data_IF_913785050694
#
_entry.id   IF_913785050694
#
_cell.length_a   1.000
_cell.length_b   1.000
_cell.length_c   1.000
_cell.angle_alpha   90.00
_cell.angle_beta   90.00
_cell.angle_gamma   90.00
#
_symmetry.space_group_name_H-M   'P 1'
#
loop_
_entity.id
_entity.type
_entity.pdbx_description
1 polymer ?
#
# COMPACT_ATOMS: atom_id res chain seq x y z
N UNK A 1 118.72 100.83 22.83
CA UNK A 1 119.56 99.73 23.65
C UNK A 1 120.19 101.02 25.34
N UNK A 2 120.10 101.00 26.00
CA UNK A 2 120.50 101.99 27.50
C UNK A 2 121.65 100.70 27.83
N UNK A 3 122.67 100.45 27.70
CA UNK A 3 123.68 99.69 28.18
C UNK A 3 123.51 100.21 29.62
N UNK A 4 123.44 99.00 30.43
CA UNK A 4 122.84 99.54 32.13
C UNK A 4 124.63 99.83 32.72
N UNK A 5 124.97 100.64 33.55
CA UNK A 5 126.19 101.28 33.96
C UNK A 5 126.42 100.68 34.94
N UNK A 6 127.16 100.31 35.96
CA UNK A 6 127.14 100.56 37.24
C UNK A 6 128.57 101.11 37.49
N UNK A 7 128.49 102.19 38.68
CA UNK A 7 129.49 103.02 38.67
C UNK A 7 130.42 102.07 40.05
N UNK A 8 131.73 101.64 40.05
CA UNK A 8 132.84 100.95 41.05
C UNK A 8 132.84 102.17 42.41
N UNK A 9 132.12 101.78 43.17
CA UNK A 9 132.24 102.24 44.96
C UNK A 9 133.91 102.82 45.23
N UNK A 10 134.41 101.96 45.05
CA UNK A 10 136.18 101.85 45.44
C UNK A 10 137.16 102.86 44.61
N UNK A 11 136.77 102.71 43.23
CA UNK A 11 137.62 104.00 42.23
C UNK A 11 137.05 104.36 41.01
N UNK A 12 135.55 104.60 41.67
CA UNK A 12 134.64 105.79 40.64
C UNK A 12 134.76 105.27 38.63
N UNK A 13 135.56 104.24 38.43
CA UNK A 13 134.94 104.04 36.87
C UNK A 13 134.21 103.01 36.95
N UNK A 14 133.48 103.84 35.91
CA UNK A 14 132.03 103.14 35.06
C UNK A 14 132.31 101.99 34.32
N UNK A 15 131.62 101.22 35.05
CA UNK A 15 131.41 99.54 34.57
C UNK A 15 130.26 99.14 33.16
N UNK A 16 130.57 99.38 32.45
CA UNK A 16 129.09 98.38 31.10
C UNK A 16 129.25 97.93 31.50
N UNK A 17 127.76 97.09 31.82
CA UNK A 17 127.42 95.66 31.89
C UNK A 17 127.47 95.10 30.06
N UNK A 18 128.35 94.76 29.99
CA UNK A 18 128.54 93.97 28.40
C UNK A 18 128.13 92.42 28.43
N UNK A 19 127.78 92.05 27.57
CA UNK A 19 127.28 90.62 27.31
C UNK A 19 127.84 89.52 27.94
N UNK A 20 129.78 89.93 27.88
CA UNK A 20 130.24 89.06 28.95
C UNK A 20 130.23 88.61 30.21
N UNK A 21 129.81 89.79 31.00
CA UNK A 21 129.62 90.23 32.27
C UNK A 21 128.26 89.56 32.62
N UNK A 22 127.13 89.46 32.21
CA UNK A 22 126.01 89.05 32.28
C UNK A 22 125.59 87.60 31.64
N UNK A 23 126.44 86.65 30.83
CA UNK A 23 126.55 85.48 30.40
C UNK A 23 126.04 84.58 31.41
N UNK A 24 127.74 84.63 32.42
CA UNK A 24 127.42 83.93 33.57
C UNK A 24 125.92 83.32 34.14
N UNK A 25 125.44 84.68 34.74
CA UNK A 25 124.50 84.48 35.55
C UNK A 25 122.87 83.85 34.24
N UNK A 26 123.26 84.65 32.89
CA UNK A 26 121.57 84.70 32.07
C UNK A 26 121.68 82.34 32.06
N UNK A 27 123.31 82.17 31.89
CA UNK A 27 123.23 80.93 31.80
C UNK A 27 122.98 79.95 32.74
N UNK A 28 123.66 80.80 34.49
CA UNK A 28 123.02 79.91 35.68
C UNK A 28 121.02 80.17 35.61
N UNK A 29 120.22 81.32 35.31
CA UNK A 29 119.07 81.22 35.11
C UNK A 29 118.67 80.44 34.26
N UNK A 30 118.89 80.30 33.11
CA UNK A 30 118.60 79.51 31.69
C UNK A 30 118.50 77.85 32.14
N UNK A 31 119.78 77.34 32.60
CA UNK A 31 120.05 75.87 33.52
C UNK A 31 118.78 75.70 34.33
N UNK A 32 118.56 76.84 35.77
CA UNK A 32 117.39 76.46 36.41
C UNK A 32 115.81 76.60 35.92
N UNK A 33 115.47 77.12 34.60
CA UNK A 33 114.41 77.47 33.91
C UNK A 33 114.12 75.97 33.33
N UNK A 34 115.58 75.42 32.75
CA UNK A 34 115.69 74.24 31.91
C UNK A 34 114.97 73.05 32.93
N UNK A 35 115.87 73.22 33.84
CA UNK A 35 115.55 71.88 35.04
C UNK A 35 113.86 72.12 35.89
N UNK A 36 113.56 73.27 35.74
CA UNK A 36 112.23 73.83 36.40
C UNK A 36 111.10 72.82 35.10
N UNK A 37 111.53 73.66 34.30
CA UNK A 37 110.46 73.08 32.94
C UNK A 37 111.00 71.32 32.61
N UNK A 38 111.66 70.91 33.13
CA UNK A 38 111.78 69.41 32.75
C UNK A 38 110.93 68.87 34.34
N UNK A 39 111.03 69.62 35.04
CA UNK A 39 110.56 68.74 36.14
C UNK A 39 109.30 68.73 35.93
N UNK A 40 108.53 69.92 35.34
CA UNK A 40 107.40 70.23 35.19
C UNK A 40 106.68 69.50 34.47
N UNK A 41 107.16 69.22 33.23
CA UNK A 41 107.09 68.34 31.99
C UNK A 41 106.86 66.99 32.59
N UNK A 42 107.87 66.50 33.33
CA UNK A 42 107.73 64.85 34.40
C UNK A 42 106.46 64.93 35.11
N UNK A 43 106.40 66.08 35.60
CA UNK A 43 105.34 66.15 36.67
C UNK A 43 104.07 66.27 35.73
N UNK A 44 103.93 66.71 34.76
CA UNK A 44 102.49 66.96 34.13
C UNK A 44 102.98 65.32 32.75
N UNK A 45 103.56 64.75 32.38
CA UNK A 45 103.77 63.62 32.14
C UNK A 45 103.28 61.88 33.15
N UNK A 46 103.52 62.22 34.41
CA UNK A 46 103.48 61.54 35.23
C UNK A 46 101.91 61.38 35.84
N UNK A 47 101.29 63.01 35.76
CA UNK A 47 99.64 63.08 36.08
C UNK A 47 98.91 62.32 34.95
N UNK A 48 98.90 62.59 33.74
CA UNK A 48 98.80 62.48 32.46
C UNK A 48 98.90 60.80 32.11
N UNK A 49 100.26 60.01 32.89
CA UNK A 49 99.91 58.32 32.80
C UNK A 49 98.84 57.85 33.60
N UNK A 50 98.57 58.59 34.92
CA UNK A 50 97.49 58.33 36.36
C UNK A 50 96.53 58.50 35.46
N UNK A 51 96.21 59.68 35.00
CA UNK A 51 94.92 59.84 34.83
C UNK A 51 94.33 58.94 33.56
N UNK A 52 95.02 58.16 32.22
CA UNK A 52 95.06 57.72 31.17
C UNK A 52 94.93 55.89 31.93
N UNK A 53 95.47 55.62 32.94
CA UNK A 53 95.38 54.18 33.40
C UNK A 53 93.98 54.36 34.00
N UNK A 54 93.64 55.39 35.45
CA UNK A 54 91.99 55.13 35.81
C UNK A 54 90.83 55.41 34.41
N UNK A 55 91.40 56.01 33.67
CA UNK A 55 90.40 55.71 32.38
C UNK A 55 90.53 54.77 31.73
N UNK A 56 91.52 54.21 31.74
CA UNK A 56 91.37 52.17 31.01
C UNK A 56 90.23 51.75 32.17
N UNK A 57 91.12 51.75 33.66
CA UNK A 57 90.29 51.07 34.71
C UNK A 57 88.78 51.28 34.88
N UNK A 58 88.73 52.42 34.89
CA UNK A 58 86.79 52.97 34.68
C UNK A 58 86.52 52.02 33.44
N UNK A 59 86.97 52.09 31.99
CA UNK A 59 86.42 51.40 30.65
C UNK A 59 86.02 50.05 31.23
N UNK A 60 87.47 49.17 31.44
CA UNK A 60 86.98 47.55 31.54
C UNK A 60 86.49 47.74 32.93
N UNK A 61 86.27 48.45 34.47
CA UNK A 61 85.31 48.31 35.23
C UNK A 61 83.65 48.34 34.89
N UNK A 62 83.47 49.64 33.97
CA UNK A 62 82.19 49.93 32.96
C UNK A 62 81.89 48.53 32.25
N UNK A 63 82.41 47.90 31.20
CA UNK A 63 82.20 46.37 30.55
C UNK A 63 82.08 45.66 31.21
N UNK A 64 82.76 45.50 32.43
CA UNK A 64 82.36 44.31 33.49
C UNK A 64 80.59 44.62 34.07
N UNK A 65 80.41 45.81 34.25
CA UNK A 65 79.62 45.96 34.90
C UNK A 65 77.97 45.87 33.91
N UNK A 66 78.52 46.48 32.79
CA UNK A 66 77.30 46.11 31.38
C UNK A 66 77.46 44.64 31.19
N UNK A 67 78.19 43.94 31.19
CA UNK A 67 78.55 42.39 30.72
C UNK A 67 77.47 41.34 32.21
N UNK A 68 77.63 42.27 33.50
CA UNK A 68 76.79 41.42 34.70
C UNK A 68 75.41 41.80 34.35
N UNK A 69 74.98 43.21 34.13
CA UNK A 69 73.55 43.88 33.73
C UNK A 69 73.31 42.95 32.76
N UNK A 70 74.17 42.63 31.34
CA UNK A 70 73.46 41.96 30.54
C UNK A 70 72.99 40.50 30.77
N UNK A 71 73.80 39.71 31.94
CA UNK A 71 73.58 38.85 31.79
C UNK A 71 72.76 38.52 33.23
N UNK A 72 72.17 38.97 33.82
CA UNK A 72 71.42 39.20 35.03
C UNK A 72 70.11 39.50 34.62
N UNK A 73 69.81 40.34 33.42
CA UNK A 73 68.75 40.96 32.44
C UNK A 73 68.34 39.43 31.84
N UNK A 74 69.14 38.80 31.03
CA UNK A 74 69.28 37.85 30.25
C UNK A 74 68.79 36.58 31.21
N UNK A 75 69.10 36.26 32.53
CA UNK A 75 68.58 35.45 32.97
C UNK A 75 67.04 35.87 33.68
N UNK A 76 66.92 36.64 34.28
CA UNK A 76 65.05 37.38 34.12
C UNK A 76 64.47 37.38 32.75
N UNK A 77 64.95 37.51 31.84
CA UNK A 77 64.03 37.35 30.78
C UNK A 77 63.85 35.94 30.15
N UNK A 78 64.60 34.60 30.80
CA UNK A 78 64.77 33.54 30.16
C UNK A 78 63.54 33.10 31.21
N UNK A 79 64.25 33.54 32.44
CA UNK A 79 62.30 33.07 33.68
C UNK A 79 61.20 33.18 33.13
N UNK A 80 61.16 34.92 32.71
CA UNK A 80 60.00 35.17 32.67
C UNK A 80 59.32 34.56 31.04
N UNK A 81 59.98 34.38 30.75
CA UNK A 81 59.33 33.66 29.27
C UNK A 81 59.23 32.51 29.32
N UNK A 82 59.83 31.75 30.20
CA UNK A 82 59.44 30.06 31.02
C UNK A 82 58.10 29.96 31.23
N UNK A 83 58.16 31.55 32.27
CA UNK A 83 56.43 31.34 32.85
C UNK A 83 55.68 31.58 31.71
N UNK A 84 55.32 32.56 31.01
CA UNK A 84 54.42 33.33 30.42
C UNK A 84 54.13 31.79 29.50
N UNK A 85 55.05 30.80 28.99
CA UNK A 85 55.20 29.61 28.49
C UNK A 85 54.03 28.82 29.26
N UNK A 86 54.49 28.61 30.08
CA UNK A 86 54.33 27.73 30.93
C UNK A 86 52.24 28.45 31.31
N UNK A 87 52.60 29.11 31.36
CA UNK A 87 50.92 30.16 31.58
C UNK A 87 50.24 29.50 30.55
N UNK A 88 50.43 30.02 29.50
CA UNK A 88 49.78 30.04 28.06
C UNK A 88 49.85 28.72 28.21
N UNK A 89 50.37 27.97 27.70
CA UNK A 89 50.49 26.09 27.76
C UNK A 89 49.31 25.66 28.89
N UNK A 90 49.04 26.63 29.56
CA UNK A 90 48.11 25.71 31.14
C UNK A 90 46.58 26.51 29.92
N UNK A 91 46.93 27.52 29.77
CA UNK A 91 45.25 28.55 29.68
C UNK A 91 45.14 27.72 28.06
N UNK A 92 46.10 27.34 26.83
CA UNK A 92 45.35 26.48 26.05
C UNK A 92 44.93 25.16 26.36
N UNK A 93 45.45 24.39 27.04
CA UNK A 93 44.91 22.78 27.63
C UNK A 93 44.11 22.98 28.05
N UNK A 94 43.43 23.85 28.88
CA UNK A 94 41.93 24.04 29.25
C UNK A 94 41.21 24.60 28.68
N UNK A 95 41.68 25.53 27.74
CA UNK A 95 40.60 25.84 26.22
C UNK A 95 40.61 24.63 25.80
N UNK A 96 41.34 23.99 25.39
CA UNK A 96 40.95 22.81 24.21
C UNK A 96 40.35 21.61 25.31
N UNK A 97 40.39 21.28 26.73
CA UNK A 97 39.26 20.42 27.60
C UNK A 97 38.03 20.86 27.44
N UNK A 98 37.64 22.23 27.79
CA UNK A 98 36.73 22.51 28.04
C UNK A 98 35.54 22.39 26.42
N UNK A 99 36.31 22.78 25.28
CA UNK A 99 35.91 22.39 23.80
C UNK A 99 35.80 21.06 23.55
N UNK A 100 36.37 19.96 24.03
CA UNK A 100 36.48 18.66 23.94
C UNK A 100 35.47 18.47 24.65
N UNK A 101 34.99 18.62 25.98
CA UNK A 101 34.03 18.52 26.65
C UNK A 101 32.47 18.93 26.25
N UNK A 102 32.49 19.73 25.73
CA UNK A 102 31.24 20.75 24.87
C UNK A 102 30.84 19.67 23.70
N UNK A 103 32.17 19.53 23.09
CA UNK A 103 31.62 18.49 21.77
C UNK A 103 31.54 17.03 22.14
N UNK A 104 31.79 16.66 23.62
CA UNK A 104 31.33 15.56 24.06
C UNK A 104 29.88 15.83 24.27
N UNK A 105 29.70 16.68 25.04
CA UNK A 105 28.14 16.41 25.55
C UNK A 105 27.05 16.44 24.15
N UNK A 106 27.27 17.35 23.00
CA UNK A 106 27.25 17.41 21.71
C UNK A 106 26.67 16.51 21.25
N UNK A 107 28.01 15.68 21.13
CA UNK A 107 27.97 14.02 20.95
C UNK A 107 26.61 13.26 21.45
N UNK A 108 26.77 13.02 22.81
CA UNK A 108 25.70 11.92 23.10
C UNK A 108 24.61 12.77 23.07
N UNK A 109 24.44 14.58 22.68
CA UNK A 109 22.49 14.67 22.58
C UNK A 109 22.50 14.20 20.94
N UNK A 110 23.37 14.02 20.79
CA UNK A 110 23.40 13.81 18.93
C UNK A 110 22.42 12.76 18.83
N UNK A 111 22.85 11.52 19.46
CA UNK A 111 22.92 9.94 19.93
C UNK A 111 21.55 9.84 20.46
N UNK A 112 21.87 10.36 21.45
CA UNK A 112 19.86 10.28 22.29
C UNK A 112 19.05 11.26 20.88
N UNK A 113 19.31 12.21 20.34
CA UNK A 113 18.26 12.22 19.44
C UNK A 113 18.17 11.20 18.12
N UNK A 114 19.06 10.55 18.08
CA UNK A 114 19.16 9.59 16.80
C UNK A 114 18.52 8.12 17.04
N UNK A 115 18.90 7.71 18.65
CA UNK A 115 18.15 6.61 19.16
C UNK A 115 16.60 6.69 19.46
N UNK A 116 16.03 8.30 19.79
CA UNK A 116 14.72 8.63 19.34
C UNK A 116 14.14 8.67 18.35
N UNK A 117 14.99 9.25 17.21
CA UNK A 117 14.34 8.62 15.92
C UNK A 117 14.71 7.16 15.95
N UNK A 118 15.67 6.50 15.79
CA UNK A 118 15.50 5.25 14.90
C UNK A 118 14.79 4.19 15.73
N UNK A 119 13.61 4.73 17.40
CA UNK A 119 13.23 3.86 18.06
C UNK A 119 11.62 4.12 16.99
N UNK A 120 11.23 5.79 17.11
CA UNK A 120 10.18 6.43 16.40
C UNK A 120 9.95 5.51 15.02
N UNK A 121 11.20 5.50 14.02
CA UNK A 121 10.89 4.87 13.00
C UNK A 121 10.83 3.18 12.98
N UNK A 122 11.42 2.49 14.00
CA UNK A 122 10.75 1.22 13.90
C UNK A 122 9.61 1.12 14.68
N UNK A 123 8.60 2.06 15.56
CA UNK A 123 7.39 1.96 15.56
C UNK A 123 6.63 2.07 14.55
N UNK A 124 6.62 3.54 13.76
CA UNK A 124 6.31 3.41 12.59
C UNK A 124 6.20 2.18 11.49
N UNK A 125 7.42 1.59 11.32
CA UNK A 125 7.12 0.43 10.47
C UNK A 125 6.58 -0.37 11.15
N UNK A 126 6.40 -1.10 12.53
CA UNK A 126 5.69 -1.92 12.81
C UNK A 126 4.82 -1.90 12.93
N UNK A 127 3.89 -0.46 12.95
CA UNK A 127 2.86 0.36 13.00
C UNK A 127 1.81 0.03 11.22
N UNK A 128 2.99 0.53 10.39
CA UNK A 128 2.42 0.45 8.89
C UNK A 128 2.54 -1.46 8.45
N UNK A 129 3.46 -2.12 8.82
CA UNK A 129 2.96 -3.77 9.01
C UNK A 129 1.77 -4.29 9.22
N UNK A 130 1.20 -3.50 10.66
CA UNK A 130 0.05 -4.40 11.32
C UNK A 130 -0.90 -3.48 10.35
N UNK A 131 -0.99 -2.18 9.55
CA UNK A 131 -2.02 -1.88 8.99
C UNK A 131 -2.37 -2.96 7.59
N UNK A 132 -1.37 -3.38 7.00
CA UNK A 132 -1.18 -3.99 6.36
C UNK A 132 -1.46 -5.52 6.47
N UNK A 133 -1.23 -6.09 7.54
CA UNK A 133 -1.80 -7.42 7.76
C UNK A 133 -3.00 -7.34 7.77
N UNK A 134 -3.68 -6.18 8.79
CA UNK A 134 -5.10 -6.15 9.01
C UNK A 134 -6.59 -5.60 7.79
N UNK A 135 -5.80 -4.80 6.80
CA UNK A 135 -5.83 -5.02 5.53
C UNK A 135 -6.05 -5.91 4.63
N UNK A 136 -5.20 -6.84 4.62
CA UNK A 136 -5.17 -8.50 4.13
C UNK A 136 -6.39 -9.27 5.09
N UNK A 137 -6.36 -9.03 5.90
CA UNK A 137 -7.43 -10.10 6.32
C UNK A 137 -8.70 -9.37 6.26
N UNK A 138 -9.03 -8.24 6.49
CA UNK A 138 -10.20 -7.57 6.18
C UNK A 138 -10.34 -7.98 4.77
N UNK A 139 -9.96 -7.96 3.77
CA UNK A 139 -10.17 -8.21 2.28
C UNK A 139 -10.10 -9.53 1.88
N UNK A 140 -9.52 -10.43 2.78
CA UNK A 140 -9.59 -11.73 2.76
C UNK A 140 -11.12 -12.18 3.33
N UNK A 141 -11.13 -11.68 5.08
CA UNK A 141 -13.03 -11.95 5.07
C UNK A 141 -14.16 -10.71 4.37
N UNK A 142 -14.06 -10.10 4.09
CA UNK A 142 -14.45 -9.26 2.73
C UNK A 142 -14.65 -9.98 1.57
N UNK A 143 -14.26 -11.15 0.94
CA UNK A 143 -13.94 -12.39 -0.06
C UNK A 143 -14.92 -12.97 0.32
N UNK A 144 -14.57 -14.17 1.76
CA UNK A 144 -15.35 -14.71 2.04
C UNK A 144 -16.47 -14.40 2.78
N UNK A 145 -17.41 -13.74 2.91
CA UNK A 145 -18.54 -13.25 2.84
C UNK A 145 -19.28 -13.45 1.82
N UNK A 146 -18.74 -12.13 0.70
CA UNK A 146 -19.29 -12.39 -0.55
C UNK A 146 -19.11 -13.23 -1.22
N UNK A 147 -18.30 -14.41 -0.68
CA UNK A 147 -18.66 -15.71 -1.66
C UNK A 147 -20.23 -16.46 -0.80
N UNK A 148 -19.80 -16.40 0.37
CA UNK A 148 -21.27 -17.26 1.14
C UNK A 148 -22.27 -16.05 1.10
N UNK A 149 -22.86 -14.98 0.88
CA UNK A 149 -23.67 -14.53 0.40
C UNK A 149 -24.00 -14.89 -0.77
N UNK A 150 -23.37 -15.05 -1.80
CA UNK A 150 -23.47 -15.64 -3.41
C UNK A 150 -23.87 -16.99 -3.01
N UNK A 151 -23.10 -17.70 -2.23
CA UNK A 151 -23.75 -19.75 -1.60
C UNK A 151 -25.19 -19.42 -1.44
N UNK A 152 -25.47 -18.35 -0.82
CA UNK A 152 -26.42 -18.38 0.24
C UNK A 152 -27.92 -17.80 -0.80
N UNK A 153 -27.80 -17.06 -1.66
CA UNK A 153 -28.27 -16.76 -3.09
C UNK A 153 -28.58 -17.43 -3.98
N UNK A 154 -27.62 -18.18 -4.37
CA UNK A 154 -27.83 -19.18 -4.97
C UNK A 154 -28.80 -20.35 -4.26
N UNK A 155 -28.38 -21.24 -3.32
CA UNK A 155 -28.85 -22.04 -2.75
C UNK A 155 -30.90 -21.23 -2.28
N UNK A 156 -31.03 -20.32 -1.94
CA UNK A 156 -32.32 -19.60 -2.04
C UNK A 156 -33.02 -19.44 -3.09
N UNK A 157 -32.63 -19.43 -4.72
CA UNK A 157 -33.11 -19.42 -5.88
C UNK A 157 -33.37 -21.16 -6.37
N UNK A 158 -32.43 -21.48 -6.00
CA UNK A 158 -32.79 -23.53 -6.00
C UNK A 158 -33.73 -23.60 -5.39
N UNK A 159 -33.73 -23.07 -4.19
CA UNK A 159 -35.22 -23.81 -3.26
C UNK A 159 -36.57 -23.19 -3.79
N UNK A 160 -36.24 -21.87 -4.50
CA UNK A 160 -37.34 -20.91 -4.64
C UNK A 160 -37.84 -21.87 -6.61
N UNK A 161 -36.39 -22.12 -7.02
CA UNK A 161 -36.79 -22.98 -8.59
C UNK A 161 -37.77 -24.51 -8.11
N UNK A 162 -37.07 -24.64 -6.81
CA UNK A 162 -37.65 -26.14 -6.99
C UNK A 162 -39.01 -26.33 -6.14
N UNK A 163 -39.24 -25.03 -5.70
CA UNK A 163 -40.55 -25.14 -5.10
C UNK A 163 -42.02 -24.60 -6.57
N UNK A 164 -41.49 -23.68 -7.33
CA UNK A 164 -41.83 -23.11 -8.25
C UNK A 164 -42.33 -24.20 -9.53
N UNK A 165 -41.45 -25.39 -9.66
CA UNK A 165 -41.25 -26.45 -10.10
C UNK A 165 -41.91 -27.51 -9.57
N UNK A 166 -42.17 -27.41 -8.38
CA UNK A 166 -43.65 -28.50 -7.77
C UNK A 166 -44.83 -28.08 -8.31
N UNK A 167 -45.17 -26.88 -7.88
CA UNK A 167 -46.57 -25.83 -8.16
C UNK A 167 -46.64 -26.31 -9.16
N UNK A 168 -46.09 -26.35 -10.21
CA UNK A 168 -46.21 -26.17 -11.54
C UNK A 168 -46.36 -27.74 -12.06
N UNK A 169 -45.90 -28.27 -11.42
CA UNK A 169 -45.88 -29.91 -12.05
C UNK A 169 -47.64 -30.18 -10.77
N UNK A 170 -47.55 -30.02 -9.78
CA UNK A 170 -48.61 -30.01 -9.15
C UNK A 170 -50.15 -29.52 -10.05
N UNK A 171 -49.85 -28.50 -10.33
CA UNK A 171 -51.03 -27.81 -11.20
C UNK A 171 -51.26 -28.63 -12.38
N UNK A 172 -50.36 -28.88 -13.01
CA UNK A 172 -50.21 -29.95 -14.32
C UNK A 172 -50.82 -31.02 -14.16
N UNK A 173 -50.59 -31.66 -12.99
CA UNK A 173 -50.95 -32.96 -12.05
C UNK A 173 -52.62 -32.89 -12.22
N UNK A 174 -53.01 -32.02 -11.80
CA UNK A 174 -54.14 -31.86 -10.97
C UNK A 174 -55.35 -31.69 -12.51
N UNK A 175 -54.69 -30.63 -13.72
CA UNK A 175 -55.29 -30.52 -14.38
C UNK A 175 -55.80 -32.14 -15.67
N UNK A 176 -54.28 -32.82 -15.37
CA UNK A 176 -54.60 -34.00 -16.27
C UNK A 176 -55.29 -35.05 -15.43
N UNK A 177 -55.81 -34.91 -14.32
CA UNK A 177 -56.58 -35.96 -13.65
C UNK A 177 -57.43 -35.06 -14.10
N UNK A 178 -58.40 -34.26 -13.90
CA UNK A 178 -59.51 -33.31 -13.78
C UNK A 178 -59.64 -33.96 -15.72
N UNK A 179 -58.96 -34.02 -16.73
CA UNK A 179 -59.06 -33.96 -17.70
C UNK A 179 -59.09 -35.39 -17.81
N UNK A 180 -58.39 -36.67 -16.93
CA UNK A 180 -58.41 -37.60 -17.62
C UNK A 180 -60.07 -38.14 -16.98
N UNK A 181 -60.17 -37.95 -15.76
CA UNK A 181 -61.58 -38.33 -15.20
C UNK A 181 -62.48 -37.56 -15.93
N UNK A 182 -62.53 -36.66 -17.47
CA UNK A 182 -63.69 -36.37 -18.25
C UNK A 182 -63.92 -37.45 -19.05
N UNK A 183 -62.44 -37.86 -19.40
CA UNK A 183 -62.64 -38.69 -21.08
C UNK A 183 -62.67 -39.79 -20.57
N UNK A 184 -62.87 -40.30 -19.12
CA UNK A 184 -63.34 -41.97 -18.56
C UNK A 184 -65.04 -41.37 -18.65
N UNK A 185 -65.45 -40.40 -18.36
CA UNK A 185 -66.98 -39.96 -18.21
C UNK A 185 -67.34 -40.06 -19.54
N UNK A 186 -66.84 -39.51 -20.55
CA UNK A 186 -67.38 -39.38 -21.81
C UNK A 186 -67.11 -40.26 -22.56
N UNK A 187 -66.51 -41.51 -22.20
CA UNK A 187 -66.02 -42.91 -22.93
C UNK A 187 -67.23 -43.94 -22.40
N UNK A 188 -67.86 -43.52 -21.25
CA UNK A 188 -69.02 -44.33 -20.76
C UNK A 188 -69.99 -43.59 -21.69
N UNK A 189 -70.38 -42.94 -21.33
CA UNK A 189 -71.94 -41.84 -22.16
C UNK A 189 -71.19 -42.13 -23.24
N UNK A 190 -70.37 -42.77 -24.17
CA UNK A 190 -69.85 -42.90 -25.50
C UNK A 190 -70.62 -44.76 -25.85
N UNK A 191 -69.84 -45.51 -25.04
CA UNK A 191 -70.31 -46.52 -24.63
C UNK A 191 -71.97 -46.82 -24.28
N UNK A 192 -72.33 -46.14 -23.75
CA UNK A 192 -73.89 -46.26 -23.29
C UNK A 192 -75.06 -45.98 -24.10
N UNK A 193 -74.58 -44.88 -25.20
CA UNK A 193 -74.96 -44.12 -26.49
C UNK A 193 -74.92 -45.59 -27.89
N UNK A 194 -74.03 -45.89 -27.88
CA UNK A 194 -73.52 -47.01 -28.79
C UNK A 194 -74.09 -48.22 -28.21
N UNK A 195 -74.68 -48.57 -27.63
CA UNK A 195 -75.73 -49.79 -26.99
C UNK A 195 -77.12 -49.29 -27.20
N UNK A 196 -77.23 -48.18 -26.84
CA UNK A 196 -78.72 -47.27 -27.46
C UNK A 196 -78.78 -47.61 -28.97
N UNK A 197 -77.77 -46.98 -29.63
CA UNK A 197 -77.86 -46.94 -31.26
C UNK A 197 -77.88 -48.72 -31.63
N UNK A 198 -77.39 -49.19 -31.02
CA UNK A 198 -77.40 -50.88 -31.55
C UNK A 198 -78.68 -51.50 -31.59
N UNK A 199 -79.29 -51.03 -30.38
CA UNK A 199 -80.89 -51.85 -29.80
C UNK A 199 -81.86 -51.08 -30.79
N UNK A 200 -81.72 -49.69 -31.09
CA UNK A 200 -82.06 -48.84 -32.42
C UNK A 200 -82.73 -49.77 -33.90
N UNK A 201 -81.29 -49.88 -33.77
CA UNK A 201 -80.93 -50.54 -35.23
C UNK A 201 -81.46 -51.99 -35.85
N UNK A 202 -81.91 -52.72 -34.61
CA UNK A 202 -81.44 -54.22 -34.43
C UNK A 202 -83.34 -53.95 -34.58
N UNK A 203 -84.20 -53.60 -33.82
CA UNK A 203 -85.64 -53.12 -34.23
C UNK A 203 -86.22 -52.37 -34.97
N UNK A 204 -85.58 -51.39 -36.03
CA UNK A 204 -86.08 -50.98 -36.93
C UNK A 204 -85.52 -52.00 -38.29
N UNK A 205 -84.33 -52.49 -38.51
CA UNK A 205 -84.06 -53.38 -39.26
C UNK A 205 -85.14 -55.03 -39.14
N UNK A 206 -86.04 -55.03 -38.67
CA UNK A 206 -87.53 -56.08 -38.33
C UNK A 206 -88.35 -55.82 -38.99
N UNK A 207 -88.64 -54.20 -38.70
CA UNK A 207 -89.79 -53.87 -38.87
C UNK A 207 -89.90 -53.57 -40.66
N UNK A 208 -88.38 -52.77 -41.12
CA UNK A 208 -88.28 -52.43 -42.73
C UNK A 208 -88.61 -53.93 -43.13
N UNK A 209 -88.15 -55.17 -42.91
CA UNK A 209 -88.42 -56.28 -43.84
C UNK A 209 -90.18 -57.07 -43.45
N UNK A 210 -90.18 -56.38 -42.51
CA UNK A 210 -91.74 -56.84 -42.58
C UNK A 210 -92.65 -55.96 -43.51
N UNK A 211 -92.71 -54.94 -43.40
CA UNK A 211 -93.00 -54.30 -44.84
C UNK A 211 -92.47 -54.45 -46.01
N UNK A 212 -91.45 -54.95 -46.16
CA UNK A 212 -90.64 -55.35 -47.68
C UNK A 212 -91.75 -56.19 -48.30
N UNK A 213 -92.02 -57.70 -47.38
CA UNK A 213 -92.57 -58.47 -47.58
C UNK A 213 -94.05 -58.67 -47.89
N UNK A 214 -94.46 -57.62 -47.38
CA UNK A 214 -96.07 -57.14 -46.82
C UNK A 214 -96.24 -56.47 -48.47
N UNK A 215 -95.08 -55.53 -48.77
CA UNK A 215 -95.75 -55.11 -50.44
C UNK A 215 -94.92 -55.82 -51.18
N UNK A 216 -94.49 -56.68 -51.10
CA UNK A 216 -93.69 -57.73 -52.24
C UNK A 216 -95.00 -59.14 -52.25
N UNK A 217 -95.88 -59.81 -51.44
CA UNK A 217 -96.94 -59.92 -51.56
C UNK A 217 -98.53 -59.81 -52.23
N UNK A 218 -98.44 -58.20 -51.58
CA UNK A 218 -99.79 -57.65 -52.49
C UNK A 218 -99.47 -56.88 -53.67
N UNK A 219 -97.94 -57.12 -53.87
CA UNK A 219 -97.86 -56.99 -55.34
C UNK A 219 -98.19 -58.26 -56.37
N UNK A 220 -97.32 -59.01 -55.84
CA UNK A 220 -97.63 -60.05 -56.82
C UNK A 220 -99.10 -60.92 -56.94
N UNK A 221 -99.98 -60.79 -55.75
CA UNK A 221 -101.09 -61.24 -55.60
C UNK A 221 -102.45 -60.24 -55.30
N UNK A 222 -102.73 -59.28 -56.62
CA UNK A 222 -103.53 -58.20 -55.91
C UNK A 222 -104.36 -58.06 -55.47
N UNK A 223 -105.42 -59.53 -55.91
CA UNK A 223 -106.51 -60.04 -55.72
C UNK A 223 -106.83 -60.85 -54.20
N UNK A 224 -105.63 -60.76 -53.54
CA UNK A 224 -105.41 -61.32 -52.25
C UNK A 224 -105.95 -60.60 -51.38
N UNK A 225 -106.31 -61.00 -50.09
CA UNK A 225 -105.99 -60.01 -48.94
C UNK A 225 -104.68 -60.21 -48.16
N UNK A 226 -103.65 -59.24 -47.98
CA UNK A 226 -102.73 -59.25 -47.05
C UNK A 226 -102.90 -58.37 -46.08
N UNK A 227 -102.86 -59.09 -44.74
CA UNK A 227 -103.20 -58.68 -43.85
C UNK A 227 -101.86 -58.51 -42.72
N UNK A 228 -101.59 -57.68 -42.21
CA UNK A 228 -100.01 -57.34 -40.76
C UNK A 228 -100.71 -58.64 -39.93
N UNK A 229 -99.81 -59.12 -39.04
CA UNK A 229 -100.10 -59.04 -38.02
C UNK A 229 -99.63 -58.57 -36.71
N UNK A 230 -100.43 -58.17 -35.76
CA UNK A 230 -100.16 -57.16 -34.81
C UNK A 230 -98.48 -57.54 -33.98
N UNK A 231 -98.05 -56.29 -33.66
CA UNK A 231 -97.23 -56.90 -33.26
C UNK A 231 -97.15 -57.67 -31.13
N UNK A 232 -96.94 -58.53 -30.83
CA UNK A 232 -96.96 -59.55 -29.64
C UNK A 232 -98.17 -60.49 -29.57
N UNK A 233 -98.95 -60.84 -30.95
CA UNK A 233 -99.86 -61.50 -31.03
C UNK A 233 -98.93 -62.93 -31.81
N UNK A 234 -98.94 -63.90 -31.72
CA UNK A 234 -98.80 -65.24 -32.17
C UNK A 234 -99.52 -65.56 -33.54
N UNK A 235 -98.25 -65.85 -34.94
CA UNK A 235 -99.00 -66.01 -35.60
C UNK A 235 -98.09 -65.50 -37.26
N UNK A 236 -97.22 -65.22 -37.33
CA UNK A 236 -96.43 -65.11 -38.32
C UNK A 236 -96.27 -63.81 -38.57
N UNK A 237 -95.73 -63.19 -40.08
CA UNK A 237 -95.63 -61.64 -40.49
C UNK A 237 -95.94 -60.81 -40.73
N UNK A 238 -97.16 -61.93 -41.97
CA UNK A 238 -98.63 -61.53 -42.41
C UNK A 238 -99.10 -62.42 -43.05
N UNK A 239 -100.79 -62.59 -42.42
CA UNK A 239 -101.33 -63.47 -43.16
C UNK A 239 -101.98 -62.84 -44.44
N UNK A 240 -102.24 -64.15 -45.27
CA UNK A 240 -102.60 -64.11 -46.74
C UNK A 240 -104.05 -64.87 -46.80
N UNK A 241 -104.72 -64.30 -46.90
CA UNK A 241 -106.47 -64.84 -47.38
C UNK A 241 -105.73 -65.05 -49.09
N UNK A 242 -106.33 -66.21 -49.78
CA UNK A 242 -105.95 -66.83 -50.69
C UNK A 242 -107.70 -66.20 -51.70
N UNK A 243 -108.14 -65.11 -52.53
CA UNK A 243 -109.20 -65.37 -53.11
C UNK A 243 -109.47 -65.87 -54.59
N UNK A 244 -110.70 -66.80 -54.86
CA UNK A 244 -110.53 -66.77 -56.14
C UNK A 244 -110.58 -65.90 -56.87
N UNK A 245 -110.49 -65.77 -58.51
CA UNK A 245 -110.89 -64.85 -59.26
C UNK A 245 -112.23 -64.27 -59.23
N UNK A 246 -113.08 -64.36 -58.45
CA UNK A 246 -114.70 -63.96 -58.32
C UNK A 246 -114.83 -63.65 -56.67
N UNK A 247 -113.59 -63.22 -55.80
CA UNK A 247 -113.71 -62.74 -54.33
C UNK A 247 -114.28 -63.61 -53.68
N UNK A 248 -113.87 -64.97 -53.95
CA UNK A 248 -114.11 -65.68 -52.47
C UNK A 248 -112.78 -66.50 -51.88
N UNK A 249 -113.02 -66.01 -50.80
CA UNK A 249 -111.57 -66.93 -50.08
C UNK A 249 -111.93 -68.45 -50.20
N UNK A 250 -110.45 -68.57 -50.39
CA UNK A 250 -110.64 -70.38 -50.78
C UNK A 250 -109.66 -70.36 -50.01
N UNK A 251 -108.82 -70.21 -48.78
CA UNK A 251 -107.79 -70.38 -47.97
C UNK A 251 -107.35 -69.36 -46.89
N UNK A 252 -105.97 -69.75 -46.05
CA UNK A 252 -105.11 -68.43 -45.53
C UNK A 252 -103.59 -69.56 -45.48
N UNK A 253 -102.82 -68.32 -46.05
CA UNK A 253 -101.68 -68.41 -46.05
C UNK A 253 -100.52 -67.94 -44.98
N UNK A 254 -100.00 -68.39 -44.01
CA UNK A 254 -99.06 -67.45 -42.43
C UNK A 254 -97.61 -67.30 -43.41
N UNK A 255 -97.67 -65.95 -43.67
CA UNK A 255 -96.05 -65.84 -43.81
C UNK A 255 -95.48 -65.24 -42.56
N UNK A 256 -93.41 -66.11 -42.24
CA UNK A 256 -92.99 -65.67 -41.66
C UNK A 256 -92.00 -65.42 -42.38
N UNK A 257 -91.48 -64.47 -42.52
CA UNK A 257 -89.97 -64.01 -43.23
C UNK A 257 -88.61 -64.05 -42.24
N UNK A 258 -87.94 -64.99 -42.08
CA UNK A 258 -86.71 -64.88 -41.74
C UNK A 258 -85.41 -64.29 -41.83
N UNK A 259 -84.62 -63.36 -41.65
CA UNK A 259 -82.95 -62.83 -42.78
C UNK A 259 -82.00 -63.91 -41.05
N UNK A 260 -82.20 -65.37 -41.59
CA UNK A 260 -81.40 -66.46 -41.33
C UNK A 260 -80.47 -67.62 -41.93
N UNK A 261 -79.45 -67.67 -41.89
CA UNK A 261 -78.64 -68.53 -42.97
C UNK A 261 -79.42 -70.04 -42.64
N UNK A 262 -79.49 -70.16 -41.44
CA UNK A 262 -79.54 -71.75 -41.07
C UNK A 262 -80.97 -71.56 -40.43
N UNK A 263 -82.11 -72.50 -41.19
CA UNK A 263 -83.40 -73.05 -40.78
C UNK A 263 -83.62 -73.59 -39.32
N UNK A 264 -84.09 -73.12 -38.41
CA UNK A 264 -84.48 -73.79 -36.98
C UNK A 264 -85.91 -74.22 -37.57
N UNK A 265 -86.18 -75.47 -36.45
CA UNK A 265 -87.47 -76.27 -36.16
C UNK A 265 -88.52 -75.49 -34.89
N UNK A 266 -87.29 -75.20 -34.23
CA UNK A 266 -88.23 -74.44 -32.74
C UNK A 266 -88.51 -73.11 -33.72
N UNK A 267 -89.07 -72.71 -34.66
CA UNK A 267 -90.01 -71.34 -35.00
C UNK A 267 -91.40 -71.85 -34.96
N UNK A 268 -91.43 -73.24 -36.14
CA UNK A 268 -92.84 -73.71 -35.71
C UNK A 268 -94.00 -74.26 -34.57
N UNK A 269 -93.52 -74.28 -33.64
CA UNK A 269 -94.66 -73.79 -32.41
C UNK A 269 -95.01 -72.69 -31.94
N UNK A 270 -94.41 -71.24 -32.75
CA UNK A 270 -94.57 -69.95 -32.01
C UNK A 270 -95.28 -69.54 -33.50
N UNK A 271 -95.65 -69.95 -34.41
CA UNK A 271 -96.56 -69.84 -35.73
C UNK A 271 -97.81 -70.40 -35.49
#
# INVERSE_FOLDING_TARGET
>A
MVEPTITCPGCRMEIKLTESLAAPLLATTRRQFEQQLASQDAAIAEREGAARKKEAELLEARRHLDHQVADQVASQLRSERGRVAADEARKARLACETEMEGKARELVELQEVLRGRDAKLAEAQQAQAELIRKQRELDDARRELELTVEKRVQDGLTEVRGLARKQAEDGMRLKVAEKDQAIASMQQEIEELEQKAEQGSQQLQGEVQEMELEQLLRSKFPFDLIEPVPKGEFGGDALHRVNSASGIACGSILWEGRRTRNWSVGWLPKL
#
